data_IF_489536067098
#
_entry.id   IF_489536067098
#
_cell.length_a   1.000
_cell.length_b   1.000
_cell.length_c   1.000
_cell.angle_alpha   90.00
_cell.angle_beta   90.00
_cell.angle_gamma   90.00
#
_symmetry.space_group_name_H-M   'P 1'
#
loop_
_entity.id
_entity.type
_entity.pdbx_description
1 polymer ?
#
# COMPACT_ATOMS: atom_id res chain seq x y z
N UNK A 1 12.44 16.83 11.96
CA UNK A 1 11.72 15.46 12.52
C UNK A 1 10.10 15.26 11.87
N UNK A 2 9.23 16.52 11.60
CA UNK A 2 7.96 16.25 11.33
C UNK A 2 7.74 15.68 9.84
N UNK A 3 8.59 16.20 9.01
CA UNK A 3 8.64 15.37 7.43
C UNK A 3 8.97 13.87 7.36
N UNK A 4 9.94 13.63 8.30
CA UNK A 4 10.73 12.56 8.42
C UNK A 4 9.34 11.41 8.82
N UNK A 5 8.88 11.43 10.29
CA UNK A 5 7.78 10.94 11.13
C UNK A 5 6.39 10.33 9.56
N UNK A 6 5.87 12.19 9.58
CA UNK A 6 5.06 11.69 8.40
C UNK A 6 5.07 11.08 6.97
N UNK A 7 6.31 10.98 6.22
CA UNK A 7 6.31 10.50 5.46
C UNK A 7 6.91 9.24 5.30
N UNK A 8 7.16 8.59 6.65
CA UNK A 8 7.45 7.09 7.28
C UNK A 8 6.38 6.55 7.12
N UNK A 9 5.16 7.39 8.12
CA UNK A 9 4.01 6.94 8.41
C UNK A 9 3.22 6.49 7.36
N UNK A 10 3.46 7.48 6.04
CA UNK A 10 3.07 7.25 4.87
C UNK A 10 2.66 5.85 4.21
N UNK A 11 4.13 5.70 4.29
CA UNK A 11 5.26 5.04 3.42
C UNK A 11 4.53 3.67 4.28
N UNK A 12 4.70 3.50 5.37
CA UNK A 12 4.13 2.16 5.73
C UNK A 12 2.97 1.70 6.00
N UNK A 13 1.85 2.73 5.92
CA UNK A 13 0.01 2.55 5.44
C UNK A 13 0.35 2.04 4.27
N UNK A 14 0.88 2.62 2.97
CA UNK A 14 1.15 2.12 1.40
C UNK A 14 1.57 0.43 1.60
N UNK A 15 2.54 0.30 2.14
CA UNK A 15 3.12 -0.77 1.99
C UNK A 15 2.18 -1.73 3.07
N UNK A 16 1.66 -1.90 4.05
CA UNK A 16 0.43 -2.36 4.30
C UNK A 16 -0.74 -2.72 3.78
N UNK A 17 -1.07 -1.94 3.20
CA UNK A 17 -2.14 -1.48 1.83
C UNK A 17 -2.21 -2.93 0.54
N UNK A 18 -0.39 -2.44 0.11
CA UNK A 18 -0.45 -3.75 -0.83
C UNK A 18 -0.69 -4.77 -0.32
N UNK A 19 0.10 -5.14 0.65
CA UNK A 19 0.01 -6.84 1.54
C UNK A 19 -1.17 -7.12 1.46
N UNK A 20 -1.94 -6.63 1.58
CA UNK A 20 -3.63 -7.01 1.66
C UNK A 20 -4.06 -7.34 0.43
N UNK A 21 -3.33 -7.18 -0.80
CA UNK A 21 -3.28 -7.49 -1.85
C UNK A 21 -2.58 -8.84 -2.32
N UNK A 22 -1.20 -8.94 -1.88
CA UNK A 22 0.22 -9.49 -2.30
C UNK A 22 0.27 -10.67 -1.83
N UNK A 23 0.14 -10.71 -0.40
CA UNK A 23 0.57 -11.79 0.56
C UNK A 23 -0.57 -12.67 0.72
N UNK A 24 -0.40 -13.77 0.97
CA UNK A 24 -1.48 -15.36 1.08
C UNK A 24 -1.93 -14.96 2.53
N UNK A 25 -3.21 -15.12 2.62
CA UNK A 25 -4.03 -15.38 3.73
C UNK A 25 -3.38 -15.91 5.41
N UNK A 26 -2.49 -17.02 4.89
CA UNK A 26 -2.09 -17.87 6.13
C UNK A 26 -0.40 -16.96 6.81
N UNK A 27 -0.04 -15.50 6.02
CA UNK A 27 0.89 -14.45 6.19
C UNK A 27 0.54 -13.70 7.12
N UNK A 28 -0.36 -13.03 6.32
CA UNK A 28 -1.50 -11.95 7.07
C UNK A 28 -2.64 -12.26 7.81
N UNK A 29 -3.20 -13.57 8.12
CA UNK A 29 -4.08 -13.53 9.37
C UNK A 29 -5.23 -13.50 9.10
N UNK A 30 -5.32 -12.45 7.59
CA UNK A 30 -6.99 -12.39 7.27
C UNK A 30 -6.85 -12.58 5.69
N UNK A 31 -8.22 -13.14 5.36
CA UNK A 31 -8.09 -13.12 3.34
C UNK A 31 -7.75 -12.11 3.03
N UNK A 32 -7.11 -12.61 1.76
CA UNK A 32 -6.60 -11.15 0.75
C UNK A 32 -7.57 -10.14 0.21
N UNK A 33 -7.66 -9.14 -0.12
CA UNK A 33 -8.78 -8.07 -0.46
C UNK A 33 -9.75 -7.77 1.15
N UNK A 34 -9.39 -8.35 1.84
CA UNK A 34 -10.14 -7.85 3.22
C UNK A 34 -10.61 -6.51 3.38
N UNK A 35 -9.71 -5.68 3.51
CA UNK A 35 -10.30 -4.17 3.66
C UNK A 35 -10.78 -3.81 2.34
N UNK A 36 -10.38 -4.19 1.20
CA UNK A 36 -11.86 -3.89 -0.01
C UNK A 36 -13.33 -4.16 0.59
N UNK A 37 -12.93 -5.58 0.84
CA UNK A 37 -14.68 -6.13 1.42
C UNK A 37 -15.22 -5.81 2.54
N UNK A 38 -14.57 -4.96 3.21
CA UNK A 38 -15.23 -4.04 4.14
C UNK A 38 -15.41 -2.99 3.39
N UNK A 39 -15.16 -2.15 2.47
CA UNK A 39 -15.95 -1.28 1.72
C UNK A 39 -14.61 -0.57 1.90
N UNK A 40 -13.37 -0.70 2.17
CA UNK A 40 -12.17 0.40 2.46
C UNK A 40 -11.63 0.59 1.52
N UNK A 41 -11.58 1.52 0.40
CA UNK A 41 -10.71 1.97 -0.48
C UNK A 41 -9.64 2.61 -0.81
N UNK A 42 -8.31 1.29 -0.81
CA UNK A 42 -7.27 1.96 0.06
C UNK A 42 -6.23 1.97 -1.21
N UNK A 43 -5.11 2.29 -1.39
CA UNK A 43 -3.85 3.32 -2.43
C UNK A 43 -3.75 2.24 -3.70
N UNK A 44 -3.92 0.79 -3.31
CA UNK A 44 -4.04 0.01 -4.98
C UNK A 44 -5.39 0.25 -5.81
N UNK A 45 -6.56 -0.07 -4.53
CA UNK A 45 -8.09 0.18 -5.35
C UNK A 45 -8.14 1.24 -5.87
N UNK A 46 -7.47 2.75 -5.61
CA UNK A 46 -7.67 4.04 -6.13
C UNK A 46 -6.94 4.47 -7.16
N UNK A 47 -6.08 4.02 -7.52
CA UNK A 47 -5.13 3.05 -8.35
C UNK A 47 -5.73 2.91 -9.45
N UNK A 48 -6.02 1.48 -9.76
CA UNK A 48 -6.96 1.06 -10.40
C UNK A 48 -7.96 1.02 -10.72
N UNK A 49 -8.88 2.45 -10.10
CA UNK A 49 -10.08 2.97 -10.37
C UNK A 49 -10.16 4.03 -11.68
N UNK A 50 -9.30 4.64 -11.51
CA UNK A 50 -8.13 5.25 -12.65
C UNK A 50 -7.73 4.82 -14.07
N UNK A 51 -7.88 3.45 -14.44
CA UNK A 51 -7.61 2.80 -15.33
C UNK A 51 -8.64 1.58 -15.44
N UNK A 52 -9.53 1.09 -14.84
CA UNK A 52 -10.85 -0.15 -14.89
C UNK A 52 -12.45 0.60 -14.54
N UNK A 53 -12.44 1.17 -15.32
CA UNK A 53 -13.99 1.08 -14.94
C UNK A 53 -14.93 -0.12 -14.53
N UNK A 54 -14.95 -1.00 -14.78
CA UNK A 54 -15.83 -2.17 -14.39
C UNK A 54 -15.39 -2.31 -12.64
N UNK A 55 -14.58 -2.40 -12.12
CA UNK A 55 -13.95 -2.40 -10.50
C UNK A 55 -14.70 -1.23 -9.70
N UNK A 56 -15.30 0.12 -10.98
CA UNK A 56 -15.64 1.34 -10.25
C UNK A 56 -17.30 0.17 -10.16
N UNK A 57 -17.92 -0.41 -11.30
CA UNK A 57 -19.19 -0.98 -11.41
C UNK A 57 -19.64 -1.38 -10.19
N UNK A 58 -18.62 -2.66 -10.10
CA UNK A 58 -18.49 -3.54 -9.02
C UNK A 58 -18.55 -3.27 -7.29
N UNK A 59 -17.61 -2.34 -6.98
CA UNK A 59 -17.69 -1.35 -6.00
C UNK A 59 -18.94 -0.54 -5.57
N UNK A 60 -19.54 -0.20 -6.42
CA UNK A 60 -21.00 0.68 -6.47
C UNK A 60 -22.32 -0.21 -6.20
N UNK A 61 -22.02 -1.52 -6.60
CA UNK A 61 -22.80 -2.36 -6.36
C UNK A 61 -23.21 -3.08 -4.99
N UNK A 62 -21.73 -2.65 -4.33
CA UNK A 62 -21.11 -3.51 -2.80
C UNK A 62 -21.28 -5.05 -2.81
N UNK A 63 -20.76 -5.29 -3.79
CA UNK A 63 -20.34 -7.21 -4.33
C UNK A 63 -21.20 -6.98 -4.06
N UNK A 64 -22.67 -6.77 -4.69
CA UNK A 64 -23.96 -7.81 -4.66
C UNK A 64 -23.68 -8.87 -5.18
N UNK A 65 -23.21 -9.22 -6.82
CA UNK A 65 -23.25 -10.35 -7.32
C UNK A 65 -22.14 -11.08 -6.79
N UNK A 66 -22.22 -13.04 -6.53
CA UNK A 66 -21.75 -13.83 -6.17
C UNK A 66 -20.37 -13.62 -7.05
N UNK A 67 -19.04 -13.54 -6.65
CA UNK A 67 -18.06 -13.67 -6.96
C UNK A 67 -17.19 -12.29 -7.43
N UNK A 68 -18.25 -11.29 -7.37
CA UNK A 68 -18.17 -10.10 -7.53
C UNK A 68 -16.47 -9.44 -6.84
N UNK A 69 -16.50 -9.45 -5.70
CA UNK A 69 -15.42 -9.49 -4.84
C UNK A 69 -13.94 -9.86 -5.24
N UNK A 70 -14.29 -11.61 -5.76
CA UNK A 70 -12.77 -11.78 -6.18
C UNK A 70 -12.56 -11.30 -7.49
N UNK A 71 -13.76 -10.99 -8.34
CA UNK A 71 -13.31 -10.70 -9.36
C UNK A 71 -13.05 -9.15 -9.38
N UNK A 72 -13.14 -8.22 -8.05
CA UNK A 72 -12.64 -6.49 -7.99
C UNK A 72 -11.38 -7.00 -7.29
N UNK A 73 -10.66 -7.35 -6.83
CA UNK A 73 -9.77 -8.25 -6.39
C UNK A 73 -8.36 -8.26 -7.13
N UNK A 74 -9.11 -9.44 -8.90
CA UNK A 74 -8.39 -9.31 -9.61
C UNK A 74 -8.30 -8.05 -10.47
N UNK A 75 -8.75 -8.00 -10.82
CA UNK A 75 -9.03 -6.63 -11.49
C UNK A 75 -7.82 -6.14 -10.57
N UNK A 76 -7.90 -5.25 -9.20
CA UNK A 76 -6.83 -4.74 -8.49
C UNK A 76 -5.33 -5.26 -9.00
N UNK A 77 -5.35 -6.20 -9.20
CA UNK A 77 -3.84 -7.21 -9.86
C UNK A 77 -3.54 -6.98 -11.07
N UNK A 78 -4.62 -6.77 -12.14
CA UNK A 78 -4.04 -6.68 -13.06
C UNK A 78 -3.87 -5.60 -13.76
N UNK A 79 -4.25 -4.77 -13.38
CA UNK A 79 -4.79 -2.72 -13.94
C UNK A 79 -3.48 -1.95 -13.85
N UNK A 80 -2.60 -2.42 -12.88
CA UNK A 80 -1.39 -1.57 -12.24
C UNK A 80 -1.43 -1.00 -11.42
N UNK A 81 -2.39 -1.21 -10.51
CA UNK A 81 -2.95 -0.48 -9.16
C UNK A 81 -1.85 -0.38 -8.17
N UNK A 82 -1.18 -1.97 -7.87
CA UNK A 82 -0.40 -2.62 -7.11
C UNK A 82 0.90 -1.28 -7.42
N UNK A 83 1.74 -1.89 -8.28
CA UNK A 83 2.53 -0.97 -8.85
C UNK A 83 2.69 0.22 -8.78
N UNK A 84 1.78 1.54 -8.92
CA UNK A 84 1.15 2.48 -8.29
C UNK A 84 1.64 3.05 -7.38
N UNK A 85 0.78 1.95 -6.49
CA UNK A 85 0.91 2.28 -4.83
C UNK A 85 2.74 1.54 -4.35
N UNK A 86 3.54 0.87 -4.65
CA UNK A 86 4.85 0.95 -5.08
C UNK A 86 5.40 1.93 -4.59
N UNK A 87 5.07 2.68 -6.26
CA UNK A 87 5.63 3.59 -6.60
C UNK A 87 5.12 4.68 -5.17
N UNK A 88 4.28 5.14 -4.84
CA UNK A 88 3.97 5.85 -4.17
C UNK A 88 4.74 5.68 -2.31
N UNK A 89 4.97 4.36 -2.29
CA UNK A 89 5.44 3.85 -1.02
C UNK A 89 6.57 4.08 -0.95
N UNK A 90 7.15 3.88 -2.05
CA UNK A 90 8.86 4.42 -2.29
C UNK A 90 9.23 5.74 -2.34
N UNK A 91 8.43 6.79 -2.90
CA UNK A 91 8.61 8.24 -2.72
C UNK A 91 8.42 8.56 -1.68
N UNK A 92 7.47 8.09 -0.83
CA UNK A 92 7.27 8.49 0.39
C UNK A 92 8.39 8.17 1.41
N UNK A 93 9.08 7.26 1.59
CA UNK A 93 10.03 6.52 1.86
C UNK A 93 11.37 7.58 1.81
N UNK A 94 11.87 7.75 0.54
CA UNK A 94 12.95 8.57 -0.19
C UNK A 94 12.60 9.87 0.33
N UNK A 95 11.52 10.44 0.47
CA UNK A 95 11.21 12.02 1.57
C UNK A 95 11.45 11.50 2.89
N UNK A 96 10.72 10.87 3.53
CA UNK A 96 11.46 10.53 4.67
C UNK A 96 13.05 10.33 4.55
N UNK A 97 13.78 9.36 4.19
CA UNK A 97 15.19 9.28 4.23
C UNK A 97 15.54 10.86 4.82
N UNK A 98 15.72 11.58 2.95
CA UNK A 98 16.17 13.09 2.64
C UNK A 98 16.08 13.53 4.07
N UNK A 99 14.47 13.63 4.80
CA UNK A 99 14.12 14.90 5.64
C UNK A 99 14.99 14.21 7.66
N UNK A 100 15.86 13.46 7.12
CA UNK A 100 16.54 13.10 8.22
C UNK A 100 17.76 13.32 8.35
N UNK A 101 18.57 14.03 7.16
CA UNK A 101 19.96 14.15 6.58
C UNK A 101 19.85 15.74 7.77
N UNK A 102 19.36 16.24 7.71
CA UNK A 102 20.03 17.49 8.94
C UNK A 102 19.93 16.85 10.39
N UNK A 103 19.86 16.31 10.58
CA UNK A 103 20.66 15.34 12.02
C UNK A 103 22.00 14.88 12.00
N UNK A 104 22.60 15.12 13.45
CA UNK A 104 24.02 14.84 13.11
C UNK A 104 24.31 13.43 13.40
N UNK A 105 25.08 12.82 11.88
CA UNK A 105 25.42 10.95 12.55
C UNK A 105 25.57 10.59 13.90
N UNK A 106 24.68 9.51 13.79
CA UNK A 106 25.10 8.69 14.88
C UNK A 106 24.70 7.27 14.73
N UNK A 107 24.60 6.16 15.16
CA UNK A 107 23.67 4.92 15.14
C UNK A 107 22.15 5.03 15.12
N UNK A 108 21.62 5.91 15.96
CA UNK A 108 20.63 6.42 15.67
C UNK A 108 20.36 7.03 14.31
N UNK A 109 20.90 7.48 14.00
CA UNK A 109 20.89 8.20 12.73
C UNK A 109 20.44 7.07 11.53
N UNK A 110 21.19 5.85 11.34
CA UNK A 110 21.20 4.92 11.11
C UNK A 110 19.99 4.17 10.82
N UNK A 111 19.69 3.84 11.89
CA UNK A 111 18.18 2.95 12.56
C UNK A 111 17.67 3.70 12.01
N UNK A 112 17.13 4.87 11.87
CA UNK A 112 16.27 5.83 11.08
C UNK A 112 15.94 5.85 9.71
N UNK A 113 17.15 5.20 8.72
CA UNK A 113 16.91 4.93 7.13
C UNK A 113 16.63 3.43 7.46
N UNK A 114 17.00 2.73 8.14
CA UNK A 114 16.96 1.40 8.76
C UNK A 114 15.16 0.70 8.42
N UNK A 115 14.64 1.70 9.74
CA UNK A 115 13.39 1.52 9.66
C UNK A 115 12.25 1.75 8.55
N UNK A 116 12.81 2.83 7.51
CA UNK A 116 12.33 2.97 6.07
C UNK A 116 12.20 1.46 5.42
N UNK A 117 13.72 1.37 5.35
CA UNK A 117 14.14 0.25 4.30
C UNK A 117 13.82 -0.94 4.54
N UNK A 118 13.44 -1.27 6.04
CA UNK A 118 12.90 -2.87 6.25
C UNK A 118 11.67 -3.07 5.83
N UNK A 119 10.59 -1.97 5.67
CA UNK A 119 9.43 -2.11 5.21
C UNK A 119 9.37 -2.11 3.81
N UNK A 120 9.59 -1.45 3.16
CA UNK A 120 10.21 -1.30 1.63
C UNK A 120 10.28 -3.19 0.97
N UNK A 121 11.52 -3.91 1.75
CA UNK A 121 11.58 -5.24 1.35
C UNK A 121 10.63 -5.98 1.63
N UNK A 122 9.79 -5.72 1.95
CA UNK A 122 8.23 -6.34 2.15
C UNK A 122 6.97 -6.29 0.71
N UNK A 123 7.72 -5.04 -0.33
CA UNK A 123 6.85 -5.18 -1.35
C UNK A 123 8.07 -5.51 -2.67
N UNK A 124 9.22 -5.48 -2.55
CA UNK A 124 9.80 -5.89 -3.31
C UNK A 124 9.75 -7.33 -3.76
#
# INVERSE_FOLDING_TARGET
MYEYGKNLGLSFQVVVDILDFTQSAEQLGKPTGSDLAKGNLTAPVIFSLEKEPKLRDIIESEFYETGSLDEAIELVKQCGGIERAQELAKEKADIAIKSHQCLPQSDFWLGLEDMVMFKLERID
#
